data_IF_849829239019
#
_entry.id   IF_849829239019
#
_cell.length_a   1.000
_cell.length_b   1.000
_cell.length_c   1.000
_cell.angle_alpha   90.00
_cell.angle_beta   90.00
_cell.angle_gamma   90.00
#
_symmetry.space_group_name_H-M   'P 1'
#
loop_
_entity.id
_entity.type
_entity.pdbx_description
1 polymer ?
#
# COMPACT_ATOMS: atom_id res chain seq x y z
N UNK A 1 -15.83 12.14 -30.21
CA UNK A 1 -16.72 12.21 -29.80
C UNK A 1 -16.21 11.80 -28.19
N UNK A 2 -16.29 12.99 -27.43
CA UNK A 2 -16.51 12.79 -25.74
C UNK A 2 -17.72 12.91 -24.90
N UNK A 3 -18.01 12.22 -24.41
CA UNK A 3 -19.31 11.98 -23.76
C UNK A 3 -19.13 12.85 -22.58
N UNK A 4 -20.42 13.64 -22.00
CA UNK A 4 -20.20 14.65 -21.32
C UNK A 4 -20.76 13.40 -19.64
N UNK A 5 -21.79 12.64 -19.95
CA UNK A 5 -21.90 11.93 -18.88
C UNK A 5 -23.75 12.73 -18.89
N UNK A 6 -23.95 13.44 -19.09
CA UNK A 6 -25.09 14.56 -19.18
C UNK A 6 -26.40 13.64 -20.19
N UNK A 7 -27.21 13.16 -20.03
CA UNK A 7 -28.31 12.60 -21.05
C UNK A 7 -29.56 14.07 -21.05
N UNK A 8 -29.74 14.71 -21.42
CA UNK A 8 -30.56 15.44 -21.86
C UNK A 8 -31.89 14.81 -22.95
N UNK A 9 -33.22 15.75 -22.80
CA UNK A 9 -33.89 15.69 -23.67
C UNK A 9 -33.34 16.88 -24.82
N UNK A 10 -34.18 15.97 -26.02
CA UNK A 10 -34.08 17.45 -27.08
C UNK A 10 -34.60 19.15 -26.73
N UNK A 11 -35.68 19.18 -26.22
CA UNK A 11 -36.10 19.98 -25.41
C UNK A 11 -35.63 21.03 -24.82
N UNK A 12 -34.66 20.12 -23.55
CA UNK A 12 -33.96 20.28 -22.32
C UNK A 12 -32.44 21.09 -22.83
N UNK A 13 -32.38 20.31 -24.06
CA UNK A 13 -30.97 20.75 -24.85
C UNK A 13 -31.05 22.16 -25.82
N UNK A 14 -32.43 21.97 -26.27
CA UNK A 14 -32.48 23.98 -27.16
C UNK A 14 -32.71 25.00 -25.67
N UNK A 15 -33.22 24.70 -24.74
CA UNK A 15 -33.40 25.43 -23.48
C UNK A 15 -32.10 25.58 -22.91
N UNK A 16 -31.07 25.29 -23.32
CA UNK A 16 -29.96 24.67 -22.40
C UNK A 16 -28.94 26.48 -22.19
N UNK A 17 -29.41 27.02 -23.13
CA UNK A 17 -28.56 28.42 -23.18
C UNK A 17 -28.91 29.58 -22.94
N UNK A 18 -30.45 29.79 -23.00
CA UNK A 18 -31.05 30.70 -22.27
C UNK A 18 -31.95 30.07 -21.11
N UNK A 19 -31.82 28.65 -20.41
CA UNK A 19 -32.50 28.57 -19.20
C UNK A 19 -32.23 29.17 -17.83
N UNK A 20 -32.76 29.70 -16.71
CA UNK A 20 -32.68 29.99 -15.40
C UNK A 20 -33.25 29.11 -14.68
N UNK A 21 -33.10 27.24 -14.97
CA UNK A 21 -33.36 26.82 -14.04
C UNK A 21 -32.03 25.75 -13.48
N UNK A 22 -31.97 25.58 -12.34
CA UNK A 22 -31.13 25.97 -11.20
C UNK A 22 -30.44 24.25 -11.95
N UNK A 23 -31.31 23.38 -12.39
CA UNK A 23 -30.58 22.21 -12.48
C UNK A 23 -29.64 21.90 -13.80
N UNK A 24 -30.47 22.67 -15.17
CA UNK A 24 -30.15 22.50 -16.58
C UNK A 24 -28.69 23.95 -16.11
N UNK A 25 -28.65 24.99 -16.09
CA UNK A 25 -27.46 25.46 -15.62
C UNK A 25 -26.10 24.89 -14.96
N UNK A 26 -26.61 23.98 -13.99
CA UNK A 26 -25.50 23.18 -13.40
C UNK A 26 -25.08 22.27 -14.73
N UNK A 27 -26.00 21.85 -15.12
CA UNK A 27 -25.76 21.19 -16.57
C UNK A 27 -25.10 21.59 -17.74
N UNK A 28 -25.31 23.15 -18.13
CA UNK A 28 -23.98 23.68 -18.96
C UNK A 28 -23.50 24.21 -18.56
N UNK A 29 -22.76 25.01 -16.97
CA UNK A 29 -21.75 24.88 -16.45
C UNK A 29 -21.07 23.73 -16.32
N UNK A 30 -21.43 22.12 -16.32
CA UNK A 30 -20.53 21.19 -16.50
C UNK A 30 -19.63 21.02 -17.72
N UNK A 31 -20.68 21.21 -18.61
CA UNK A 31 -20.58 21.02 -20.39
C UNK A 31 -19.20 22.00 -20.91
N UNK A 32 -19.52 23.20 -20.30
CA UNK A 32 -18.25 24.49 -20.62
C UNK A 32 -17.01 24.07 -19.83
N UNK A 33 -17.03 23.75 -18.86
CA UNK A 33 -16.22 23.06 -18.26
C UNK A 33 -15.11 22.31 -18.63
N UNK A 34 -15.94 21.25 -19.27
CA UNK A 34 -15.59 19.87 -19.92
C UNK A 34 -14.85 20.42 -21.33
N UNK A 35 -15.39 21.31 -21.96
CA UNK A 35 -14.88 21.92 -23.34
C UNK A 35 -13.75 22.43 -22.95
N UNK A 36 -13.77 23.62 -22.04
CA UNK A 36 -12.61 24.22 -21.34
C UNK A 36 -11.25 23.39 -21.58
N UNK A 37 -11.29 22.68 -20.63
CA UNK A 37 -10.69 21.13 -20.24
C UNK A 37 -10.07 20.61 -21.91
N UNK A 38 -11.12 20.28 -22.19
CA UNK A 38 -10.57 19.37 -23.78
C UNK A 38 -9.51 20.71 -24.68
N UNK A 39 -10.34 21.48 -24.76
CA UNK A 39 -9.80 22.85 -26.03
C UNK A 39 -8.28 23.06 -25.24
N UNK A 40 -7.96 23.15 -23.97
CA UNK A 40 -6.54 23.57 -23.07
C UNK A 40 -5.86 22.55 -23.37
N UNK A 41 -6.30 20.63 -23.19
CA UNK A 41 -5.36 20.08 -23.71
C UNK A 41 -5.35 20.01 -25.38
N UNK A 42 -5.83 20.29 -25.86
CA UNK A 42 -6.04 20.12 -27.66
C UNK A 42 -4.46 21.43 -27.77
N UNK A 43 -4.61 22.74 -27.42
CA UNK A 43 -4.26 24.09 -27.12
C UNK A 43 -2.63 23.75 -26.93
N UNK A 44 -2.29 23.00 -25.54
CA UNK A 44 -1.09 22.76 -25.31
C UNK A 44 -0.59 21.71 -26.02
N UNK A 45 -1.32 20.53 -26.62
CA UNK A 45 -0.52 19.33 -27.46
C UNK A 45 -0.39 20.01 -29.01
N UNK A 46 -1.04 21.56 -29.47
CA UNK A 46 -0.42 21.68 -30.51
C UNK A 46 0.32 22.68 -30.44
N UNK A 47 0.60 23.46 -29.37
CA UNK A 47 2.10 24.02 -29.31
C UNK A 47 3.35 23.91 -29.06
N UNK A 48 3.35 22.62 -28.13
CA UNK A 48 4.11 21.97 -28.20
C UNK A 48 4.84 20.37 -29.23
N UNK A 49 4.06 20.78 -30.54
CA UNK A 49 4.78 19.88 -31.60
C UNK A 49 3.88 18.79 -31.46
N UNK A 50 3.42 17.82 -30.56
CA UNK A 50 2.91 16.80 -30.26
C UNK A 50 1.58 16.31 -29.81
N UNK A 51 1.25 16.69 -31.29
CA UNK A 51 -0.66 16.34 -31.20
C UNK A 51 -0.99 15.39 -31.67
N UNK A 52 -1.87 14.26 -30.96
CA UNK A 52 -2.22 13.13 -31.25
C UNK A 52 -3.52 12.92 -30.68
N UNK A 53 -4.46 12.33 -31.64
CA UNK A 53 -5.72 11.82 -30.91
C UNK A 53 -5.20 10.73 -29.84
N UNK A 54 -4.42 9.40 -29.72
CA UNK A 54 -4.08 9.05 -28.68
C UNK A 54 -3.12 10.40 -27.31
N UNK A 55 -2.24 10.58 -27.55
CA UNK A 55 -1.58 12.05 -26.77
C UNK A 55 -2.74 12.76 -26.48
N UNK A 56 -3.97 13.31 -27.06
CA UNK A 56 -5.12 13.78 -26.42
C UNK A 56 -5.97 12.97 -25.43
N UNK A 57 -6.30 11.68 -26.01
CA UNK A 57 -7.12 10.48 -25.35
C UNK A 57 -6.48 10.34 -24.40
N UNK A 58 -5.41 10.06 -24.06
CA UNK A 58 -4.23 9.69 -22.39
C UNK A 58 -4.00 10.94 -21.64
N UNK A 59 -4.18 12.33 -22.67
CA UNK A 59 -4.55 13.61 -21.43
C UNK A 59 -5.92 13.71 -21.16
N UNK A 60 -6.72 13.33 -21.84
CA UNK A 60 -8.24 13.44 -21.85
C UNK A 60 -8.60 12.35 -20.64
N UNK A 61 -8.40 11.00 -20.79
CA UNK A 61 -8.28 10.37 -19.42
C UNK A 61 -7.82 10.94 -18.53
N UNK A 62 -6.66 11.22 -18.39
CA UNK A 62 -6.06 12.12 -17.22
C UNK A 62 -6.74 13.44 -16.95
N UNK A 63 -7.83 14.33 -17.35
CA UNK A 63 -7.99 15.07 -17.15
C UNK A 63 -9.81 14.55 -16.67
N UNK A 64 -10.25 13.46 -16.99
CA UNK A 64 -11.44 12.88 -16.34
C UNK A 64 -11.08 12.65 -14.77
N UNK A 65 -9.62 12.48 -14.28
CA UNK A 65 -9.04 12.28 -13.05
C UNK A 65 -8.39 13.59 -12.95
N UNK A 66 -8.99 14.70 -13.06
CA UNK A 66 -7.89 15.86 -12.42
C UNK A 66 -8.38 16.21 -10.60
N UNK A 67 -9.20 15.06 -10.09
CA UNK A 67 -8.87 15.21 -8.80
C UNK A 67 -7.95 13.84 -8.05
N UNK A 68 -7.64 14.05 -7.05
CA UNK A 68 -6.88 13.55 -6.04
C UNK A 68 -7.00 11.97 -6.11
N UNK A 69 -8.29 12.19 -5.23
CA UNK A 69 -9.37 10.45 -5.64
C UNK A 69 -9.18 9.94 -6.70
N UNK A 70 -9.52 10.37 -7.89
CA UNK A 70 -9.33 9.50 -8.81
C UNK A 70 -8.05 8.93 -9.77
N UNK A 71 -7.17 10.03 -9.50
CA UNK A 71 -5.90 9.40 -9.22
C UNK A 71 -5.12 8.69 -8.53
N UNK A 72 -5.83 8.25 -6.86
CA UNK A 72 -5.98 6.98 -6.30
C UNK A 72 -6.21 6.36 -6.86
N UNK A 73 -7.49 6.35 -7.23
CA UNK A 73 -7.88 4.76 -8.18
C UNK A 73 -7.49 4.06 -9.09
N UNK A 74 -6.91 5.33 -10.09
CA UNK A 74 -5.97 5.02 -11.18
C UNK A 74 -4.85 4.03 -10.61
N UNK A 75 -4.51 4.88 -9.14
CA UNK A 75 -3.16 4.01 -8.90
C UNK A 75 -3.49 2.35 -8.02
N UNK A 76 -4.67 2.67 -7.69
CA UNK A 76 -5.24 1.28 -7.23
C UNK A 76 -5.39 0.20 -7.93
N UNK A 77 -5.86 0.69 -9.25
CA UNK A 77 -5.97 -0.34 -10.04
C UNK A 77 -4.70 -1.14 -10.53
N UNK A 78 -4.15 0.12 -11.27
CA UNK A 78 -2.90 -0.29 -11.95
C UNK A 78 -2.03 -0.88 -10.77
N UNK A 79 -1.81 -0.90 -9.16
CA UNK A 79 -1.05 -1.89 -8.29
C UNK A 79 -1.88 -3.51 -8.38
N UNK A 80 -3.15 -3.45 -8.65
CA UNK A 80 -4.17 -4.62 -8.43
C UNK A 80 -3.65 -5.19 -9.64
N UNK A 81 -3.85 -4.56 -10.78
CA UNK A 81 -3.38 -5.19 -11.81
C UNK A 81 -1.39 -6.05 -12.04
N UNK A 82 -1.17 -5.38 -11.46
CA UNK A 82 0.24 -5.88 -11.12
C UNK A 82 0.51 -6.60 -9.95
N UNK A 83 -0.36 -7.06 -9.37
CA UNK A 83 -0.59 -8.44 -8.21
C UNK A 83 0.53 -7.89 -7.19
N UNK A 84 0.62 -6.68 -6.54
CA UNK A 84 1.30 -5.46 -5.51
C UNK A 84 0.02 -5.64 -4.42
N UNK A 85 -0.44 -6.05 -4.03
CA UNK A 85 -2.05 -5.98 -3.08
C UNK A 85 -1.63 -5.22 -2.04
N UNK A 86 -0.52 -5.69 -1.36
CA UNK A 86 0.26 -4.97 -0.13
C UNK A 86 0.37 -3.52 -0.67
N UNK A 87 1.07 -2.81 -1.55
CA UNK A 87 0.99 -1.37 -1.81
C UNK A 87 -0.71 -1.09 -2.48
N UNK A 88 -1.69 -1.54 -2.89
CA UNK A 88 -2.70 -1.69 -3.03
C UNK A 88 -3.82 -1.40 -2.07
N UNK A 89 -3.36 -1.95 -1.14
CA UNK A 89 -4.38 -2.05 0.14
C UNK A 89 -4.13 -0.44 1.28
N UNK A 90 -2.56 -0.17 0.83
CA UNK A 90 -2.25 1.00 1.55
C UNK A 90 -2.37 2.30 0.97
N UNK A 91 -2.50 2.48 -0.64
CA UNK A 91 -3.33 3.57 -1.21
C UNK A 91 -5.07 3.52 -1.00
N UNK A 92 -5.70 2.49 -1.02
CA UNK A 92 -6.99 2.14 -0.55
C UNK A 92 -7.60 2.69 0.49
N UNK A 93 -6.39 2.68 1.39
CA UNK A 93 -6.51 2.83 2.92
C UNK A 93 -6.28 4.36 3.00
N UNK A 94 -5.40 5.06 2.45
CA UNK A 94 -5.19 6.16 2.09
C UNK A 94 -6.18 7.12 1.79
N UNK A 95 -6.71 6.42 0.84
CA UNK A 95 -7.98 6.96 -0.35
C UNK A 95 -9.61 7.51 0.54
N UNK A 96 -9.23 6.03 1.50
CA UNK A 96 -10.40 6.35 2.59
C UNK A 96 -10.14 7.37 3.72
N UNK A 97 -8.78 7.28 4.01
CA UNK A 97 -8.73 8.62 5.23
C UNK A 97 -8.92 10.05 4.35
N UNK A 98 -8.22 9.80 3.21
CA UNK A 98 -8.67 11.41 2.47
C UNK A 98 -10.46 11.70 2.11
N UNK A 99 -11.29 10.60 1.67
CA UNK A 99 -12.03 10.99 1.56
C UNK A 99 -13.54 11.09 2.87
N UNK A 100 -12.56 10.41 3.75
CA UNK A 100 -13.77 11.05 5.23
C UNK A 100 -13.69 12.16 5.68
N UNK A 101 -12.26 13.03 5.12
CA UNK A 101 -11.58 14.13 5.66
C UNK A 101 -12.43 15.15 4.74
N UNK A 102 -12.20 14.87 3.49
CA UNK A 102 -12.61 15.56 2.39
C UNK A 102 -13.04 15.84 1.37
N UNK A 103 -13.89 14.49 1.61
CA UNK A 103 -15.08 14.11 0.73
C UNK A 103 -14.37 13.16 -0.43
N UNK A 104 -15.22 12.83 -1.76
CA UNK A 104 -14.77 11.91 -2.78
C UNK A 104 -14.21 12.94 -4.13
N UNK A 105 -14.31 13.99 -3.54
CA UNK A 105 -13.74 14.96 -5.14
C UNK A 105 -12.55 16.27 -4.58
N UNK A 106 -11.83 15.74 -4.17
CA UNK A 106 -10.35 16.70 -3.67
C UNK A 106 -9.49 16.86 -5.30
N UNK A 107 -9.91 18.46 -5.13
CA UNK A 107 -9.05 19.39 -6.13
C UNK A 107 -7.40 19.64 -5.84
N UNK A 108 -6.54 19.29 -6.84
CA UNK A 108 -5.42 19.19 -6.64
C UNK A 108 -4.71 20.86 -5.56
N UNK A 109 -5.66 21.80 -6.20
CA UNK A 109 -4.84 23.61 -5.71
C UNK A 109 -5.94 23.34 -4.05
N UNK A 110 -6.84 22.73 -4.20
CA UNK A 110 -6.68 22.65 -2.45
C UNK A 110 -6.16 21.78 -1.84
N UNK A 111 -5.13 21.39 -2.13
CA UNK A 111 -3.78 20.67 -1.51
C UNK A 111 -3.41 21.60 -0.88
N UNK A 112 -2.98 22.16 -0.26
CA UNK A 112 -2.25 23.57 0.16
C UNK A 112 -1.39 23.29 2.10
N UNK A 113 -0.65 23.75 2.27
CA UNK A 113 0.27 23.37 3.17
C UNK A 113 -0.85 23.35 4.33
N UNK A 114 -1.60 24.63 4.35
CA UNK A 114 -2.46 24.91 5.68
C UNK A 114 -3.70 23.21 4.84
N UNK A 115 -4.34 23.08 4.05
CA UNK A 115 -5.01 21.93 4.11
C UNK A 115 -4.15 20.67 4.43
N UNK A 116 -2.88 20.35 4.29
CA UNK A 116 -1.91 19.37 5.16
C UNK A 116 -2.13 19.09 6.22
N UNK A 117 -1.51 20.51 7.17
CA UNK A 117 -1.63 20.22 8.19
C UNK A 117 -2.95 19.89 9.32
N UNK A 118 -4.48 20.41 8.59
CA UNK A 118 -5.46 20.28 9.01
C UNK A 118 -5.97 18.39 8.42
N UNK A 119 -5.02 17.62 7.80
CA UNK A 119 -5.42 16.46 7.57
C UNK A 119 -5.00 15.73 8.52
N UNK A 120 -3.64 16.22 8.83
CA UNK A 120 -2.75 15.75 9.77
C UNK A 120 -3.45 15.39 10.98
N UNK A 121 -4.01 16.55 12.00
CA UNK A 121 -4.92 16.79 12.67
C UNK A 121 -5.89 16.12 12.93
N UNK A 122 -6.27 16.19 11.54
CA UNK A 122 -7.77 15.27 11.32
C UNK A 122 -7.44 13.46 11.99
N UNK A 123 -6.26 13.42 11.21
CA UNK A 123 -5.87 12.04 11.48
C UNK A 123 -5.34 11.57 13.39
N UNK A 124 -4.67 12.70 13.75
CA UNK A 124 -4.59 12.27 15.14
C UNK A 124 -5.47 12.56 15.71
N UNK A 125 -6.66 13.33 15.51
CA UNK A 125 -7.58 13.05 15.84
C UNK A 125 -8.46 11.66 16.01
N UNK A 126 -8.34 11.04 15.03
CA UNK A 126 -8.88 9.75 15.05
C UNK A 126 -7.57 8.59 15.38
N UNK A 127 -7.22 9.52 16.21
CA UNK A 127 -5.98 8.37 17.89
C UNK A 127 -4.95 7.62 16.33
N UNK A 128 -4.64 8.24 15.23
CA UNK A 128 -3.46 7.39 14.67
C UNK A 128 -2.26 7.82 14.77
N UNK A 129 -1.32 7.29 15.56
CA UNK A 129 -0.10 7.15 15.42
C UNK A 129 0.85 7.86 14.38
N UNK A 130 1.87 9.01 14.59
CA UNK A 130 2.77 9.52 13.36
C UNK A 130 3.24 8.95 12.73
N UNK A 131 3.89 7.42 12.77
CA UNK A 131 3.61 6.87 11.64
C UNK A 131 2.76 6.44 10.58
N UNK A 132 1.65 5.99 10.93
CA UNK A 132 0.55 6.08 10.21
C UNK A 132 0.07 7.17 9.33
N UNK A 133 0.34 8.49 9.95
CA UNK A 133 0.05 9.56 9.25
C UNK A 133 1.20 10.35 8.38
N UNK A 134 2.55 9.60 8.49
CA UNK A 134 3.59 9.83 7.88
C UNK A 134 3.05 9.09 6.79
N UNK A 135 2.53 7.16 6.71
CA UNK A 135 2.65 6.88 5.63
C UNK A 135 1.43 7.41 4.58
N UNK A 136 0.13 8.28 5.27
CA UNK A 136 -0.49 9.01 4.48
C UNK A 136 -0.34 10.09 3.55
N UNK A 137 0.59 10.89 4.21
CA UNK A 137 1.14 11.82 3.59
C UNK A 137 2.40 11.68 2.69
N UNK A 138 2.88 10.41 3.20
CA UNK A 138 3.66 10.03 2.00
C UNK A 138 3.08 9.81 0.33
N UNK A 139 2.02 8.76 0.53
CA UNK A 139 1.40 8.35 -0.29
C UNK A 139 0.55 9.45 -1.34
N UNK A 140 0.10 10.28 -0.18
CA UNK A 140 -0.45 11.87 -1.02
C UNK A 140 0.51 12.62 -2.02
N UNK A 141 2.18 12.71 -1.24
CA UNK A 141 2.85 13.25 -2.13
C UNK A 141 3.51 12.43 -2.85
N UNK A 142 3.01 10.84 -3.20
CA UNK A 142 3.42 10.09 -4.54
C UNK A 142 2.17 11.01 -5.20
N UNK A 143 1.12 10.69 -5.21
CA UNK A 143 0.37 10.93 -6.14
C UNK A 143 0.52 12.43 -6.67
N UNK A 144 0.69 13.73 -5.68
CA UNK A 144 1.01 14.95 -6.24
C UNK A 144 1.85 15.04 -7.10
N UNK A 145 3.41 14.25 -6.57
CA UNK A 145 4.40 14.05 -7.51
C UNK A 145 4.09 13.38 -8.80
N UNK A 146 3.16 12.61 -8.93
CA UNK A 146 2.45 11.72 -10.40
C UNK A 146 2.30 13.05 -11.08
N UNK A 147 0.59 13.98 -10.56
CA UNK A 147 0.47 15.31 -11.22
C UNK A 147 0.79 16.19 -11.50
N UNK A 148 2.32 16.16 -10.62
CA UNK A 148 2.78 17.33 -11.19
C UNK A 148 4.07 17.25 -12.45
N UNK A 149 4.26 15.88 -11.99
CA UNK A 149 4.25 15.18 -13.57
C UNK A 149 3.76 15.34 -14.85
N UNK A 150 2.75 14.99 -14.92
CA UNK A 150 1.77 15.21 -15.71
C UNK A 150 1.38 16.49 -15.87
N UNK A 151 2.19 17.47 -15.29
CA UNK A 151 1.45 19.11 -15.72
C UNK A 151 0.00 19.61 -14.94
N UNK A 152 -0.23 18.94 -14.41
CA UNK A 152 -1.47 18.90 -13.71
C UNK A 152 -1.67 20.24 -12.52
N UNK A 153 -0.25 19.92 -12.00
CA UNK A 153 0.32 20.66 -10.70
C UNK A 153 1.39 21.37 -10.94
N UNK A 154 1.09 23.02 -10.77
CA UNK A 154 2.30 23.96 -11.11
C UNK A 154 3.00 23.46 -9.92
N UNK A 155 4.48 23.68 -10.18
CA UNK A 155 5.47 24.04 -9.27
C UNK A 155 5.49 24.72 -7.97
N UNK A 156 4.90 26.20 -8.44
CA UNK A 156 4.29 27.27 -7.08
C UNK A 156 2.93 26.63 -6.71
N UNK A 157 2.67 25.62 -6.97
CA UNK A 157 1.46 25.07 -6.17
C UNK A 157 1.38 24.44 -5.46
N UNK A 158 2.78 23.04 -5.78
CA UNK A 158 3.22 21.79 -5.06
C UNK A 158 3.69 22.17 -3.46
N UNK A 159 2.67 21.46 -2.46
CA UNK A 159 2.92 22.04 -1.41
C UNK A 159 4.12 21.32 -0.41
N UNK A 160 4.71 20.24 -0.62
CA UNK A 160 5.60 19.23 -0.01
C UNK A 160 6.88 19.71 -0.21
N UNK A 161 8.08 19.61 0.92
CA UNK A 161 9.12 20.11 0.45
C UNK A 161 9.70 21.39 1.29
N UNK A 162 11.37 21.43 1.47
CA UNK A 162 11.91 22.50 1.87
C UNK A 162 11.16 23.91 2.42
N UNK A 163 11.20 24.02 3.30
CA UNK A 163 10.22 25.65 3.40
C UNK A 163 8.52 25.55 3.31
N UNK A 164 8.27 24.37 2.50
CA UNK A 164 6.55 24.04 2.74
C UNK A 164 6.18 22.86 3.79
N UNK A 165 5.23 21.89 3.25
CA UNK A 165 5.23 20.82 4.28
C UNK A 165 6.53 19.60 4.36
N UNK A 166 6.86 19.63 5.27
CA UNK A 166 8.19 18.13 5.66
C UNK A 166 7.32 17.51 6.45
N UNK A 167 7.33 16.27 5.91
CA UNK A 167 6.46 15.09 6.72
C UNK A 167 7.52 14.62 7.61
N UNK A 168 7.24 14.31 8.70
CA UNK A 168 7.47 14.08 10.06
C UNK A 168 7.30 12.41 10.16
N UNK A 169 8.40 12.24 10.49
CA UNK A 169 8.97 10.81 10.82
C UNK A 169 8.36 10.40 12.26
N UNK A 170 7.64 9.37 12.28
CA UNK A 170 7.50 8.82 13.85
C UNK A 170 8.79 7.31 14.22
N UNK A 171 8.94 7.97 15.42
CA UNK A 171 9.91 7.00 16.40
C UNK A 171 9.38 5.43 15.95
N UNK A 172 9.70 4.89 15.36
CA UNK A 172 9.71 3.29 15.32
C UNK A 172 10.44 2.90 16.74
N UNK A 173 9.27 2.28 17.19
CA UNK A 173 9.37 1.21 18.47
C UNK A 173 10.48 0.35 18.41
N UNK A 174 11.93 0.21 18.81
CA UNK A 174 13.15 -0.55 18.87
C UNK A 174 13.48 -1.46 19.91
N UNK A 175 12.26 -2.67 19.76
CA UNK A 175 12.39 -3.54 21.06
C UNK A 175 13.80 -4.81 20.44
N UNK A 176 15.12 -4.88 21.42
CA UNK A 176 15.96 -5.64 20.93
C UNK A 176 15.88 -6.53 22.19
N UNK A 177 15.44 -7.79 22.25
CA UNK A 177 16.01 -8.80 22.89
C UNK A 177 17.00 -9.45 23.21
N UNK A 178 17.31 -9.89 24.26
CA UNK A 178 18.73 -10.61 24.77
C UNK A 178 18.44 -11.71 24.67
N UNK A 179 19.72 -12.88 24.65
CA UNK A 179 19.94 -14.05 24.07
C UNK A 179 18.90 -14.82 25.37
N UNK A 180 19.19 -14.40 26.57
CA UNK A 180 18.24 -14.87 27.73
C UNK A 180 17.02 -15.04 27.16
N UNK A 181 16.37 -13.61 26.80
CA UNK A 181 14.81 -13.39 26.84
C UNK A 181 14.55 -14.45 25.68
N UNK A 182 15.20 -14.35 24.37
CA UNK A 182 15.23 -15.53 23.55
C UNK A 182 14.97 -16.83 24.29
N UNK A 183 15.74 -17.23 24.82
CA UNK A 183 16.11 -18.79 25.21
C UNK A 183 15.23 -18.86 25.63
N UNK A 184 14.57 -17.90 26.82
CA UNK A 184 13.35 -18.02 27.95
C UNK A 184 12.21 -18.27 27.12
N UNK A 185 11.98 -17.71 25.65
CA UNK A 185 10.39 -17.43 24.89
C UNK A 185 11.21 -19.39 24.14
N UNK A 186 12.41 -19.55 23.74
CA UNK A 186 12.23 -21.00 23.00
C UNK A 186 11.86 -21.78 24.40
N UNK A 187 11.91 -21.90 25.31
CA UNK A 187 11.91 -22.95 26.28
C UNK A 187 10.02 -22.87 26.80
N UNK A 188 9.71 -21.94 26.51
CA UNK A 188 8.33 -21.46 27.08
C UNK A 188 7.10 -22.66 26.68
N UNK A 189 6.41 -23.05 27.75
CA UNK A 189 5.38 -24.15 27.34
C UNK A 189 4.35 -23.91 28.00
N UNK A 190 3.40 -24.14 27.91
CA UNK A 190 1.87 -23.84 28.06
C UNK A 190 0.94 -24.94 27.99
N UNK A 191 1.63 -26.33 27.21
CA UNK A 191 0.65 -27.46 27.00
C UNK A 191 -0.27 -26.87 26.01
N UNK A 192 -0.15 -26.01 25.35
CA UNK A 192 -0.82 -25.54 24.07
C UNK A 192 -0.13 -25.74 22.63
N UNK A 193 -0.81 -26.39 21.60
CA UNK A 193 -0.48 -27.02 20.51
C UNK A 193 -0.19 -25.82 19.68
N UNK A 194 -1.29 -24.74 19.85
CA UNK A 194 -1.05 -23.64 19.15
C UNK A 194 -0.08 -22.59 19.71
N UNK A 195 0.29 -22.53 20.71
CA UNK A 195 1.42 -21.69 21.41
C UNK A 195 2.69 -22.20 20.76
N UNK A 196 3.09 -23.49 21.49
CA UNK A 196 4.00 -24.05 20.87
C UNK A 196 4.22 -24.05 19.30
N UNK A 197 3.45 -23.91 18.34
CA UNK A 197 3.79 -24.00 17.07
C UNK A 197 3.61 -22.30 16.21
N UNK A 198 3.26 -20.99 16.68
CA UNK A 198 3.19 -20.05 17.03
C UNK A 198 4.76 -19.31 17.50
N UNK A 199 5.18 -19.99 18.59
CA UNK A 199 6.00 -19.40 19.30
C UNK A 199 7.47 -20.20 18.33
N UNK A 200 7.23 -20.77 17.82
CA UNK A 200 8.69 -22.20 17.09
C UNK A 200 8.43 -21.73 15.78
N UNK A 201 7.27 -21.08 14.93
CA UNK A 201 7.35 -20.15 13.98
C UNK A 201 8.06 -18.47 14.16
N UNK A 202 7.92 -17.95 15.02
CA UNK A 202 8.59 -16.93 15.77
C UNK A 202 10.30 -17.00 16.05
N UNK A 203 11.02 -17.98 16.35
CA UNK A 203 11.81 -18.57 16.79
C UNK A 203 12.34 -18.59 15.20
N UNK A 204 12.13 -19.47 14.25
CA UNK A 204 11.89 -19.51 13.02
C UNK A 204 12.42 -18.30 12.14
N UNK A 205 11.60 -17.61 12.54
CA UNK A 205 11.80 -15.62 11.56
C UNK A 205 12.94 -15.32 12.12
N UNK A 206 13.69 -15.36 13.19
CA UNK A 206 14.39 -14.99 14.12
C UNK A 206 15.61 -15.59 13.76
N UNK A 207 15.70 -16.81 13.70
CA UNK A 207 16.74 -17.97 13.36
C UNK A 207 17.03 -17.33 12.37
N UNK A 208 16.41 -17.37 11.00
CA UNK A 208 16.28 -17.02 9.46
C UNK A 208 17.07 -15.50 9.36
N UNK A 209 17.31 -15.06 10.39
CA UNK A 209 18.21 -13.23 10.00
C UNK A 209 16.64 -12.63 10.06
N UNK A 210 15.63 -12.63 10.52
CA UNK A 210 14.81 -11.86 10.68
C UNK A 210 13.60 -11.85 9.12
N UNK A 211 13.65 -12.94 9.07
CA UNK A 211 12.77 -13.19 7.34
C UNK A 211 11.46 -12.96 7.50
N UNK A 212 10.54 -12.07 7.12
CA UNK A 212 9.45 -11.53 6.87
C UNK A 212 8.68 -12.36 6.61
N UNK A 213 7.05 -12.50 7.31
CA UNK A 213 6.26 -13.37 6.87
C UNK A 213 6.03 -13.87 5.99
N UNK A 214 6.11 -12.40 4.81
CA UNK A 214 6.04 -12.57 3.37
C UNK A 214 6.80 -13.65 2.55
N UNK A 215 8.32 -13.78 2.88
CA UNK A 215 9.08 -14.61 2.40
C UNK A 215 8.80 -15.67 3.23
N UNK A 216 8.70 -16.08 4.62
CA UNK A 216 8.50 -17.14 5.08
C UNK A 216 7.50 -18.34 4.66
N UNK A 217 6.22 -17.59 3.95
CA UNK A 217 5.13 -18.19 4.18
C UNK A 217 5.64 -19.18 2.59
N UNK A 218 6.31 -18.39 1.65
CA UNK A 218 6.42 -18.71 0.30
C UNK A 218 7.97 -19.75 0.24
N UNK A 219 8.81 -19.74 1.12
CA UNK A 219 9.85 -21.14 1.18
C UNK A 219 9.23 -22.11 0.78
N UNK A 220 10.04 -22.68 -0.16
CA UNK A 220 9.85 -23.88 -0.46
C UNK A 220 10.94 -25.54 -0.08
N UNK A 221 11.20 -26.21 -0.37
CA UNK A 221 11.75 -27.13 -0.23
C UNK A 221 13.33 -26.92 -0.84
N UNK A 222 12.93 -27.15 -2.67
CA UNK A 222 14.04 -26.35 -3.16
C UNK A 222 14.94 -25.02 -2.75
N UNK A 223 14.17 -24.18 -1.90
CA UNK A 223 14.78 -23.37 -1.63
C UNK A 223 16.36 -23.52 -0.63
N UNK A 224 16.34 -24.83 0.20
CA UNK A 224 17.18 -25.26 0.95
C UNK A 224 17.83 -26.04 0.41
N UNK A 225 19.31 -25.41 0.08
CA UNK A 225 20.24 -25.69 -0.57
C UNK A 225 21.19 -25.94 0.05
N UNK A 226 22.15 -26.99 0.53
CA UNK A 226 23.52 -27.51 0.61
C UNK A 226 23.37 -26.38 2.54
N UNK A 227 22.28 -26.87 2.90
CA UNK A 227 22.34 -27.11 4.29
C UNK A 227 21.84 -25.58 4.36
N UNK A 228 21.26 -24.57 3.47
CA UNK A 228 21.39 -23.42 3.65
C UNK A 228 19.76 -23.45 2.60
N UNK A 229 19.11 -21.96 3.93
CA UNK A 229 17.89 -21.23 2.99
C UNK A 229 18.31 -20.59 2.05
N UNK A 230 17.89 -20.40 0.96
CA UNK A 230 18.61 -18.89 -0.11
C UNK A 230 17.11 -18.72 -0.70
N UNK A 231 16.85 -17.08 -0.34
CA UNK A 231 15.63 -16.66 -0.64
C UNK A 231 16.27 -15.10 -1.14
N UNK A 232 15.06 -14.24 -2.13
CA UNK A 232 15.38 -13.22 -2.57
C UNK A 232 14.06 -12.51 -1.66
N UNK A 233 14.53 -11.47 -1.09
CA UNK A 233 13.45 -10.51 -0.30
C UNK A 233 12.49 -9.93 -1.26
N UNK A 234 10.97 -10.61 -1.08
CA UNK A 234 10.13 -9.54 -1.74
C UNK A 234 10.12 -8.51 -1.47
N UNK A 235 9.90 -7.97 -0.88
CA UNK A 235 9.48 -6.05 -0.37
C UNK A 235 10.99 -5.42 -1.08
N UNK A 236 12.00 -5.53 -1.43
CA UNK A 236 13.14 -5.14 -2.28
C UNK A 236 12.84 -5.33 -3.57
N UNK A 237 12.47 -6.48 -4.30
CA UNK A 237 12.48 -7.60 -5.55
C UNK A 237 12.60 -6.53 -6.59
N UNK A 238 11.61 -5.18 -6.07
CA UNK A 238 10.98 -4.57 -7.25
C UNK A 238 11.59 -2.99 -7.07
N UNK A 239 12.55 -2.46 -6.27
CA UNK A 239 13.14 -1.36 -5.97
C UNK A 239 14.98 -1.42 -6.15
N UNK A 240 14.94 -2.34 -5.96
CA UNK A 240 16.91 -2.57 -6.08
C UNK A 240 16.87 -3.31 -7.36
N UNK A 241 18.15 -2.10 -8.14
CA UNK A 241 18.52 -2.52 -9.39
C UNK A 241 19.32 -3.93 -9.37
N UNK A 242 19.84 -4.71 -8.46
CA UNK A 242 20.17 -5.70 -8.29
C UNK A 242 19.58 -6.94 -7.41
N UNK A 243 18.92 -7.88 -7.54
CA UNK A 243 18.25 -8.84 -6.48
C UNK A 243 19.72 -9.52 -5.59
N UNK A 244 19.33 -9.31 -4.23
CA UNK A 244 20.61 -10.08 -3.66
C UNK A 244 19.69 -11.03 -3.08
N UNK A 245 20.43 -12.40 -3.30
CA UNK A 245 20.00 -13.82 -2.62
C UNK A 245 20.26 -13.44 -1.19
N UNK A 246 19.64 -13.66 -0.08
CA UNK A 246 19.95 -13.72 1.33
C UNK A 246 20.10 -15.47 1.50
N UNK A 247 21.28 -15.88 2.20
CA UNK A 247 21.47 -16.91 2.47
C UNK A 247 21.50 -17.17 4.08
N UNK A 248 21.28 -18.28 4.71
CA UNK A 248 21.26 -18.47 5.80
C UNK A 248 21.49 -20.04 6.30
N UNK A 249 22.11 -20.01 6.95
CA UNK A 249 22.37 -21.66 7.33
C UNK A 249 21.58 -22.54 8.00
N UNK A 250 20.88 -23.59 7.73
CA UNK A 250 20.00 -24.12 8.78
C UNK A 250 20.58 -24.78 9.74
N UNK A 251 20.16 -24.19 10.71
CA UNK A 251 20.80 -24.99 12.31
C UNK A 251 19.91 -25.75 12.65
N UNK A 252 20.19 -26.66 13.40
CA UNK A 252 19.54 -28.00 14.04
C UNK A 252 18.06 -27.48 14.50
N UNK A 253 18.45 -26.22 15.29
CA UNK A 253 16.80 -25.70 16.09
C UNK A 253 15.89 -25.55 14.72
N UNK A 254 16.30 -25.05 13.30
CA UNK A 254 15.42 -24.86 12.45
C UNK A 254 14.65 -25.90 11.91
N UNK A 255 15.82 -26.40 11.47
CA UNK A 255 15.19 -28.49 11.02
C UNK A 255 14.29 -29.22 12.16
N UNK A 256 14.02 -28.88 13.35
CA UNK A 256 13.22 -29.45 14.05
C UNK A 256 12.38 -28.73 14.20
N UNK A 257 12.18 -27.36 13.96
CA UNK A 257 10.96 -26.89 13.54
C UNK A 257 10.21 -27.17 12.37
N UNK A 258 11.25 -27.46 11.15
CA UNK A 258 10.83 -28.17 9.97
C UNK A 258 10.09 -29.17 10.04
N UNK A 259 10.79 -30.29 10.95
CA UNK A 259 9.95 -31.80 10.92
C UNK A 259 9.07 -31.68 11.48
N UNK A 260 8.62 -30.58 12.62
CA UNK A 260 7.33 -30.54 13.65
C UNK A 260 6.12 -30.29 12.67
N UNK A 261 6.61 -28.71 12.06
CA UNK A 261 5.53 -28.11 11.34
C UNK A 261 5.48 -28.11 9.63
N UNK A 262 6.11 -28.69 9.69
CA UNK A 262 6.63 -28.44 8.02
C UNK A 262 5.57 -29.66 7.10
N UNK A 263 5.30 -29.58 5.88
CA UNK A 263 4.60 -30.09 4.81
C UNK A 263 5.31 -31.34 4.47
N UNK A 264 5.32 -32.33 4.48
CA UNK A 264 6.29 -33.34 3.76
C UNK A 264 7.05 -33.16 2.53
N UNK A 265 8.32 -33.61 2.65
CA UNK A 265 8.99 -32.99 1.77
C UNK A 265 9.10 -33.51 0.40
N UNK A 266 9.02 -32.35 -0.32
CA UNK A 266 9.22 -32.66 -2.25
C UNK A 266 9.20 -30.90 -2.25
N UNK A 267 10.43 -30.79 -3.80
CA UNK A 267 10.64 -30.00 -4.17
C UNK A 267 10.39 -28.50 -4.42
N UNK A 268 9.10 -28.57 -4.98
CA UNK A 268 8.30 -27.88 -4.95
C UNK A 268 6.85 -27.97 -3.71
N UNK A 269 6.80 -28.20 -2.75
CA UNK A 269 6.30 -27.78 -1.64
C UNK A 269 6.92 -26.94 -1.07
N UNK A 270 5.76 -26.14 -0.62
CA UNK A 270 6.10 -24.98 0.31
C UNK A 270 6.56 -25.79 2.03
N UNK A 271 7.52 -25.27 2.65
CA UNK A 271 8.07 -25.45 3.80
C UNK A 271 6.97 -25.84 4.77
N UNK A 272 6.14 -24.76 5.10
CA UNK A 272 4.83 -24.82 5.99
C UNK A 272 3.82 -24.46 5.16
N UNK A 273 2.61 -24.97 5.95
CA UNK A 273 1.39 -25.71 5.28
C UNK A 273 0.60 -24.12 5.49
N UNK A 274 0.93 -22.94 5.16
CA UNK A 274 0.15 -22.00 5.43
C UNK A 274 -0.45 -21.37 3.67
N UNK A 275 0.39 -21.94 2.56
CA UNK A 275 -0.18 -21.73 1.58
C UNK A 275 0.18 -23.33 0.75
N UNK A 276 -1.02 -23.13 0.03
CA UNK A 276 -1.07 -24.56 -1.09
C UNK A 276 -0.56 -24.04 -2.11
N UNK A 277 -0.66 -23.28 -2.75
CA UNK A 277 -0.23 -22.69 -4.23
C UNK A 277 -1.35 -22.61 -5.29
N UNK A 278 -2.81 -22.49 -4.73
CA UNK A 278 -3.67 -22.22 -5.59
C UNK A 278 -4.31 -20.92 -5.25
N UNK A 279 -3.72 -19.97 -4.18
CA UNK A 279 -3.97 -18.79 -4.36
C UNK A 279 -3.52 -17.57 -5.14
N UNK A 280 -4.84 -16.65 -5.53
CA UNK A 280 -4.30 -15.80 -5.75
C UNK A 280 -3.51 -14.45 -5.32
N UNK A 281 -2.81 -13.66 -5.43
CA UNK A 281 -2.52 -12.67 -4.91
C UNK A 281 -2.78 -12.12 -3.72
N UNK A 282 -4.22 -11.98 -3.50
CA UNK A 282 -4.86 -11.18 -2.86
C UNK A 282 -4.80 -12.50 -0.95
N UNK A 283 -5.49 -13.36 -1.93
CA UNK A 283 -5.60 -14.59 -0.91
C UNK A 283 -4.24 -15.28 -0.29
N UNK A 284 -2.92 -14.78 -0.71
CA UNK A 284 -1.53 -14.96 -0.14
C UNK A 284 -1.25 -14.01 0.80
N UNK A 285 -1.96 -12.68 0.47
CA UNK A 285 -1.83 -11.52 1.67
C UNK A 285 -2.35 -11.73 2.76
N UNK A 286 -3.77 -12.37 2.27
CA UNK A 286 -4.51 -12.32 3.55
C UNK A 286 -4.11 -13.44 4.14
N UNK A 287 -3.81 -15.04 4.03
CA UNK A 287 -2.95 -15.84 4.82
C UNK A 287 -2.09 -15.09 5.34
N UNK A 288 -1.05 -14.40 4.81
CA UNK A 288 0.27 -13.71 5.37
C UNK A 288 -0.48 -13.01 6.73
N UNK A 289 -1.02 -12.09 6.36
CA UNK A 289 -1.86 -11.46 7.84
C UNK A 289 -2.20 -12.27 8.68
N UNK A 290 -3.16 -13.25 8.08
CA UNK A 290 -3.43 -14.22 9.58
C UNK A 290 -2.75 -14.50 10.36
N UNK A 291 -1.74 -14.97 9.15
CA UNK A 291 -0.60 -15.67 10.19
C UNK A 291 0.10 -15.03 11.16
N UNK A 292 0.36 -13.51 10.21
CA UNK A 292 1.17 -12.54 11.14
C UNK A 292 0.51 -12.52 12.66
N UNK A 293 -0.82 -12.21 12.42
CA UNK A 293 -1.71 -11.90 13.76
C UNK A 293 -1.75 -12.63 14.67
N UNK A 294 -1.93 -14.09 14.77
CA UNK A 294 -1.73 -15.70 15.34
C UNK A 294 -0.34 -15.47 15.62
N UNK A 295 1.01 -15.62 15.14
CA UNK A 295 2.25 -15.43 16.04
C UNK A 295 2.09 -13.92 16.99
N UNK A 296 1.68 -12.97 16.67
CA UNK A 296 1.65 -11.36 17.41
C UNK A 296 1.21 -11.98 18.34
N UNK A 297 -0.38 -12.41 18.10
CA UNK A 297 -1.17 -12.72 19.19
C UNK A 297 -0.48 -13.45 20.52
N UNK A 298 0.45 -14.46 20.02
CA UNK A 298 0.93 -15.28 21.18
C UNK A 298 2.16 -15.21 21.76
N UNK A 299 2.75 -14.64 20.45
CA UNK A 299 4.08 -14.23 21.36
C UNK A 299 3.65 -13.29 22.08
N UNK A 300 3.02 -12.02 21.86
CA UNK A 300 2.37 -11.00 22.95
C UNK A 300 1.96 -11.89 24.06
N UNK A 301 1.30 -12.99 24.43
CA UNK A 301 0.66 -13.67 25.67
C UNK A 301 1.88 -14.08 26.14
N UNK A 302 2.82 -15.02 25.54
CA UNK A 302 4.29 -15.54 25.85
C UNK A 302 4.64 -13.93 26.33
N UNK A 303 5.37 -13.35 26.09
CA UNK A 303 6.02 -11.73 26.40
C UNK A 303 5.65 -11.45 27.98
N UNK A 304 4.30 -11.25 28.06
CA UNK A 304 3.17 -10.84 29.37
C UNK A 304 3.67 -11.70 30.17
N UNK A 305 3.31 -13.20 29.74
CA UNK A 305 4.13 -14.37 30.93
C UNK A 305 4.69 -14.23 31.30
N UNK A 306 6.12 -14.06 30.31
CA UNK A 306 7.74 -14.02 30.83
C UNK A 306 8.21 -12.87 31.56
N UNK A 307 7.37 -12.03 31.50
CA UNK A 307 7.42 -10.31 31.68
C UNK A 307 8.45 -9.56 30.86
N UNK A 308 8.40 -9.85 29.67
CA UNK A 308 9.47 -9.54 28.44
C UNK A 308 8.99 -8.51 27.58
N UNK A 309 7.70 -8.40 27.98
CA UNK A 309 6.87 -7.07 27.02
C UNK A 309 6.39 -7.36 25.91
N UNK A 310 6.08 -6.48 25.14
CA UNK A 310 5.45 -6.63 23.74
C UNK A 310 6.33 -7.14 22.92
N UNK A 311 6.09 -8.72 22.55
CA UNK A 311 7.19 -9.63 21.34
C UNK A 311 6.65 -9.52 19.98
N UNK A 312 6.81 -9.29 18.74
CA UNK A 312 6.10 -9.54 17.78
C UNK A 312 7.54 -10.03 16.73
N UNK A 313 6.94 -10.24 15.57
CA UNK A 313 6.93 -10.47 14.25
C UNK A 313 8.16 -9.35 13.20
N UNK A 314 8.65 -8.18 14.05
CA UNK A 314 9.44 -7.43 13.72
C UNK A 314 10.00 -6.51 14.88
#
# INVERSE_FOLDING_TARGET
YYPTGKDLTPEEWEMLGATKARALVAVRKDIESSYQIVRAAVENLAGNGGFSLDALNDRLKGAASNTVNAMFRAKIAELEKAGRVGSMLVYDNVLKGLERFAGERIQFDAVTVSWLKRYADFLTKEGKVQTTISIHLRHLRAIMNDARRLGIVKETQYPFGRGRYEIQEGEGRKLALTLEQIGRIARYEDGSEATAKYRDYWLFLYLCNGINVADFVKLRYRDIVDGEICFVRQKTEHTTKTRKEIRVVVVPQMQAIIDRWGNPPGRNNFIFPVLDGTEDAMHQKLKTMYLTRAINKRMQEVGEQLGIGNISTY
#
